data_IF_172441637926
#
_entry.id   IF_172441637926
#
_cell.length_a   1.000
_cell.length_b   1.000
_cell.length_c   1.000
_cell.angle_alpha   90.00
_cell.angle_beta   90.00
_cell.angle_gamma   90.00
#
_symmetry.space_group_name_H-M   'P 1'
#
loop_
_entity.id
_entity.type
_entity.pdbx_description
1 polymer ?
#
# COMPACT_ATOMS: atom_id res chain seq x y z
N UNK A 1 15.32 -7.08 6.37
CA UNK A 1 14.70 -8.25 6.15
C UNK A 1 15.73 -9.47 6.74
N UNK A 2 16.97 -9.30 7.10
CA UNK A 2 18.10 -10.06 7.28
C UNK A 2 18.11 -11.13 8.57
N UNK A 3 17.19 -10.44 9.10
CA UNK A 3 17.20 -11.13 10.99
C UNK A 3 15.83 -11.64 10.98
N UNK A 4 14.85 -11.74 9.75
CA UNK A 4 13.68 -12.19 10.42
C UNK A 4 13.03 -11.98 8.34
N UNK A 5 13.32 -12.85 7.43
CA UNK A 5 13.39 -13.02 5.88
C UNK A 5 12.07 -13.08 5.50
N UNK A 6 11.44 -13.65 6.43
CA UNK A 6 9.51 -13.62 6.16
C UNK A 6 8.74 -12.83 6.90
N UNK A 7 9.19 -10.92 7.13
CA UNK A 7 8.91 -10.25 7.44
C UNK A 7 7.80 -9.23 6.56
N UNK A 8 6.98 -9.34 7.18
CA UNK A 8 5.72 -8.64 6.21
C UNK A 8 5.51 -7.18 6.27
N UNK A 9 5.15 -6.04 5.67
CA UNK A 9 4.79 -4.40 6.25
C UNK A 9 3.95 -4.17 5.49
N UNK A 10 2.75 -3.92 6.40
CA UNK A 10 1.48 -3.49 5.54
C UNK A 10 1.14 -2.41 5.98
N UNK A 11 0.88 -1.96 4.74
CA UNK A 11 0.80 -0.67 4.73
C UNK A 11 0.01 0.03 3.58
N UNK A 12 -0.83 0.88 4.28
CA UNK A 12 -1.53 2.12 3.68
C UNK A 12 -1.37 3.14 3.44
N UNK A 13 -1.86 3.88 2.37
CA UNK A 13 -1.47 4.83 2.16
C UNK A 13 -2.59 5.71 0.92
N UNK A 14 -2.53 7.00 0.66
CA UNK A 14 -3.73 7.57 0.17
C UNK A 14 -2.34 8.55 -1.48
N UNK A 15 -3.13 7.96 -2.08
CA UNK A 15 -2.97 8.40 -3.19
C UNK A 15 -3.07 10.07 -3.76
N UNK A 16 -1.47 10.71 -4.47
CA UNK A 16 -1.64 11.94 -4.14
C UNK A 16 -1.66 12.54 -5.58
N UNK A 17 -1.17 11.44 -6.42
CA UNK A 17 -0.65 12.00 -8.24
C UNK A 17 0.22 10.29 -8.47
N UNK A 18 -0.43 10.46 -9.68
CA UNK A 18 -0.04 8.89 -9.95
C UNK A 18 1.73 9.04 -10.95
N UNK A 19 1.83 10.30 -10.84
CA UNK A 19 2.95 10.53 -11.38
C UNK A 19 4.40 9.69 -10.97
N UNK A 20 4.31 10.11 -9.51
CA UNK A 20 5.83 8.81 -8.55
C UNK A 20 4.93 7.48 -8.08
N UNK A 21 5.71 6.79 -9.07
CA UNK A 21 6.14 5.30 -8.48
C UNK A 21 6.61 5.03 -7.76
N UNK A 22 6.22 4.37 -6.60
CA UNK A 22 7.28 3.31 -5.67
C UNK A 22 7.86 2.35 -5.73
N UNK A 23 7.93 2.07 -7.29
CA UNK A 23 8.86 1.05 -8.08
C UNK A 23 10.34 1.19 -8.12
N UNK A 24 11.10 2.55 -7.88
CA UNK A 24 12.36 2.90 -7.80
C UNK A 24 12.79 2.66 -6.76
N UNK A 25 11.87 2.83 -4.87
CA UNK A 25 12.06 2.66 -4.07
C UNK A 25 12.06 1.05 -3.65
N UNK A 26 11.60 0.21 -4.13
CA UNK A 26 11.26 -1.34 -3.90
C UNK A 26 12.51 -1.74 -4.65
N UNK A 27 12.69 -1.54 -5.80
CA UNK A 27 14.27 -1.58 -6.40
C UNK A 27 15.61 -1.47 -5.85
N UNK A 28 15.67 -0.54 -5.40
CA UNK A 28 16.24 0.14 -4.77
C UNK A 28 17.15 -0.53 -3.22
N UNK A 29 16.20 -1.09 -2.62
CA UNK A 29 15.85 -1.80 -1.28
C UNK A 29 15.98 -3.43 -1.39
N UNK A 30 15.95 -3.58 -2.82
CA UNK A 30 14.90 -5.12 -3.03
C UNK A 30 13.65 -5.82 -2.45
N UNK A 31 12.67 -5.20 -2.35
CA UNK A 31 11.32 -5.18 -2.25
C UNK A 31 10.83 -5.80 -2.94
N UNK A 32 9.65 -6.45 -2.70
CA UNK A 32 8.46 -6.67 -3.93
C UNK A 32 7.26 -6.42 -3.00
N UNK A 33 6.35 -5.86 -3.97
CA UNK A 33 4.95 -5.13 -3.27
C UNK A 33 3.88 -5.91 -3.94
N UNK A 34 3.01 -6.07 -3.18
CA UNK A 34 1.30 -6.75 -3.11
C UNK A 34 0.22 -6.01 -3.37
N UNK A 35 -0.44 -5.36 -4.30
CA UNK A 35 -1.55 -5.19 -3.75
C UNK A 35 -2.64 -5.59 -3.29
N UNK A 36 -3.21 -5.10 -1.95
CA UNK A 36 -4.21 -6.10 -0.96
C UNK A 36 -5.30 -5.17 -1.21
N UNK A 37 -6.73 -6.01 -2.15
CA UNK A 37 -7.53 -5.25 -2.13
C UNK A 37 -8.67 -4.61 -0.97
N UNK A 38 -8.61 -3.42 -0.76
CA UNK A 38 -9.69 -2.83 0.30
C UNK A 38 -11.14 -3.05 0.47
N UNK A 39 -11.39 -3.82 -0.37
CA UNK A 39 -12.72 -4.56 -0.37
C UNK A 39 -12.76 -6.11 0.74
N UNK A 40 -11.86 -6.42 0.55
CA UNK A 40 -11.50 -7.84 1.58
C UNK A 40 -11.92 -6.94 2.91
N UNK A 41 -11.60 -5.73 3.31
CA UNK A 41 -11.84 -5.36 4.70
C UNK A 41 -13.00 -4.24 5.09
N UNK A 42 -13.72 -4.12 3.61
CA UNK A 42 -15.06 -3.41 3.39
C UNK A 42 -15.00 -1.67 3.74
N UNK A 43 -13.46 -1.80 3.21
CA UNK A 43 -12.70 -0.28 3.20
C UNK A 43 -12.79 0.84 1.81
N UNK A 44 -13.54 0.03 0.71
CA UNK A 44 -13.11 0.57 -0.38
C UNK A 44 -14.53 0.91 -0.68
N UNK A 45 -14.89 2.02 0.40
CA UNK A 45 -16.16 2.61 0.55
C UNK A 45 -15.88 4.25 0.24
N UNK A 46 -16.64 5.44 -0.21
CA UNK A 46 -16.09 6.57 -0.75
C UNK A 46 -16.25 7.41 0.33
N UNK A 47 -16.43 6.94 2.08
CA UNK A 47 -17.04 7.53 3.26
C UNK A 47 -16.21 6.66 4.10
N UNK A 48 -14.62 7.51 4.50
CA UNK A 48 -14.13 7.39 5.58
C UNK A 48 -15.12 8.00 6.75
N UNK A 49 -15.38 7.15 7.97
CA UNK A 49 -15.97 7.60 9.00
C UNK A 49 -17.52 8.56 8.82
N UNK A 50 -18.05 8.13 7.77
CA UNK A 50 -19.22 8.85 7.61
C UNK A 50 -19.22 10.41 7.16
N UNK A 51 -17.91 10.49 6.71
CA UNK A 51 -17.58 11.86 6.27
C UNK A 51 -17.53 11.88 4.73
N UNK A 52 -18.07 12.97 3.78
CA UNK A 52 -18.54 13.14 2.87
C UNK A 52 -16.74 14.31 2.62
N UNK A 53 -15.79 14.11 3.06
CA UNK A 53 -14.38 14.58 2.46
C UNK A 53 -14.32 14.64 1.03
N UNK A 54 -14.49 15.98 0.85
CA UNK A 54 -14.25 16.77 -1.01
C UNK A 54 -12.74 16.25 -1.61
N UNK A 55 -12.94 15.33 -2.35
CA UNK A 55 -11.69 14.82 -2.88
C UNK A 55 -11.60 13.00 -3.15
N UNK A 56 -11.71 13.06 -4.57
CA UNK A 56 -11.48 11.72 -4.78
C UNK A 56 -10.12 11.37 -4.07
N UNK A 57 -9.64 10.49 -2.83
CA UNK A 57 -8.85 10.08 -2.39
C UNK A 57 -8.93 8.34 -2.37
N UNK A 58 -8.00 8.19 -3.51
CA UNK A 58 -8.22 6.74 -3.59
C UNK A 58 -7.32 6.11 -2.45
N UNK A 59 -7.53 5.65 -1.70
CA UNK A 59 -6.44 5.17 -0.67
C UNK A 59 -6.17 3.39 -1.01
N UNK A 60 -4.45 3.45 -0.85
CA UNK A 60 -4.29 2.10 -1.66
C UNK A 60 -3.58 1.39 -0.24
N UNK A 61 -3.69 0.05 -0.66
CA UNK A 61 -2.87 -0.83 0.72
C UNK A 61 -2.15 -1.80 0.08
N UNK A 62 -0.73 -1.85 0.47
CA UNK A 62 -0.26 -2.50 0.03
C UNK A 62 0.59 -3.48 0.96
N UNK A 63 1.08 -5.04 0.90
CA UNK A 63 2.30 -5.43 1.89
C UNK A 63 3.43 -5.65 0.61
N UNK A 64 5.05 -4.88 1.41
CA UNK A 64 6.12 -4.73 1.19
C UNK A 64 7.01 -6.00 2.16
N UNK A 65 8.13 -6.81 1.38
CA UNK A 65 8.79 -7.78 1.68
C UNK A 65 9.21 -8.14 1.21
N UNK A 66 10.55 -8.62 1.64
CA UNK A 66 11.86 -9.04 0.58
C UNK A 66 11.41 -9.82 -0.65
N UNK A 67 12.43 -9.61 -1.58
CA UNK A 67 12.09 -9.96 -3.01
C UNK A 67 12.64 -11.83 -3.07
N UNK A 68 13.80 -11.77 -1.70
CA UNK A 68 14.04 -13.48 -1.83
C UNK A 68 12.89 -14.21 -0.88
N UNK A 69 11.91 -13.62 0.08
CA UNK A 69 11.22 -14.42 0.98
C UNK A 69 10.04 -15.62 0.22
#
# INVERSE_FOLDING_TARGET
LEKNPEAQFWTTYQERSADWSIEALLHKWNLKCLNIPLEKFHANKDQLAGSTLPGSHTVQMIITEDKES
#
